data_IF_988149022817
#
_entry.id   IF_988149022817
#
_cell.length_a   1.000
_cell.length_b   1.000
_cell.length_c   1.000
_cell.angle_alpha   90.00
_cell.angle_beta   90.00
_cell.angle_gamma   90.00
#
_symmetry.space_group_name_H-M   'P 1'
#
loop_
_entity.id
_entity.type
_entity.pdbx_description
1 polymer ?
#
# COMPACT_ATOMS: atom_id res chain seq x y z
N UNK A 1 9.66 -0.31 -14.81
CA UNK A 1 10.64 0.66 -14.60
C UNK A 1 11.33 0.79 -13.07
N UNK A 2 12.39 1.47 -12.96
CA UNK A 2 12.44 0.84 -10.96
C UNK A 2 12.37 2.26 -10.44
N UNK A 3 11.66 3.35 -11.10
CA UNK A 3 11.10 4.46 -10.55
C UNK A 3 9.39 4.92 -10.41
N UNK A 4 8.72 5.73 -9.25
CA UNK A 4 7.83 6.14 -9.00
C UNK A 4 7.84 7.59 -8.85
N UNK A 5 7.13 7.96 -9.24
CA UNK A 5 6.92 9.51 -9.06
C UNK A 5 5.65 9.59 -7.82
N UNK A 6 6.76 10.44 -6.97
CA UNK A 6 5.61 10.97 -5.54
C UNK A 6 4.16 11.84 -5.72
N UNK A 7 2.92 11.35 -5.54
CA UNK A 7 2.09 11.48 -5.73
C UNK A 7 2.10 13.45 -5.82
N UNK A 8 2.38 13.79 -4.70
CA UNK A 8 2.65 15.60 -4.76
C UNK A 8 3.63 15.99 -5.09
N UNK A 9 4.45 15.63 -4.77
CA UNK A 9 6.06 16.50 -4.88
C UNK A 9 6.67 16.20 -6.19
N UNK A 10 6.01 15.15 -7.45
CA UNK A 10 6.68 14.88 -8.68
C UNK A 10 7.71 13.95 -8.20
N UNK A 11 8.94 14.18 -6.82
CA UNK A 11 10.38 13.47 -6.66
C UNK A 11 10.14 11.74 -7.38
N UNK A 12 11.21 11.63 -8.14
CA UNK A 12 11.60 10.21 -8.10
C UNK A 12 11.56 9.32 -6.66
N UNK A 13 10.95 8.65 -6.66
CA UNK A 13 11.28 7.55 -5.80
C UNK A 13 11.96 6.16 -6.53
N UNK A 14 12.99 5.54 -6.08
CA UNK A 14 13.77 4.57 -6.40
C UNK A 14 13.26 3.20 -5.89
N UNK A 15 12.66 2.07 -6.81
CA UNK A 15 11.96 1.05 -6.07
C UNK A 15 13.94 0.29 -6.09
N UNK A 16 14.64 -0.15 -4.86
CA UNK A 16 15.21 -0.81 -4.46
C UNK A 16 15.24 -2.32 -4.62
N UNK A 17 13.95 -2.85 -4.67
CA UNK A 17 14.07 -4.20 -3.90
C UNK A 17 13.31 -4.73 -5.42
N UNK A 18 13.44 -6.04 -5.71
CA UNK A 18 12.91 -6.87 -6.57
C UNK A 18 11.77 -7.43 -5.73
N UNK A 19 10.42 -7.36 -6.31
CA UNK A 19 9.63 -7.55 -5.01
C UNK A 19 8.18 -8.57 -5.96
N UNK A 20 7.70 -9.51 -5.27
CA UNK A 20 6.68 -10.00 -5.97
C UNK A 20 5.16 -10.20 -5.41
N UNK A 21 3.95 -10.52 -5.47
CA UNK A 21 2.83 -10.39 -4.84
C UNK A 21 3.13 -10.74 -3.30
N UNK A 22 3.77 -12.34 -3.60
CA UNK A 22 4.33 -13.01 -2.40
C UNK A 22 4.89 -12.29 -1.03
N UNK A 23 5.48 -10.92 -2.07
CA UNK A 23 6.66 -10.42 -0.52
C UNK A 23 6.54 -10.47 0.51
N UNK A 24 6.90 -10.37 1.88
CA UNK A 24 6.78 -10.45 3.13
C UNK A 24 7.23 -8.85 4.25
N UNK A 25 6.50 -8.38 4.80
CA UNK A 25 7.39 -7.23 5.75
C UNK A 25 7.51 -5.85 4.93
N UNK A 26 6.54 -5.32 4.19
CA UNK A 26 6.73 -4.73 3.05
C UNK A 26 5.85 -3.08 3.27
N UNK A 27 6.31 -1.95 2.68
CA UNK A 27 5.84 -0.93 2.96
C UNK A 27 5.05 -0.97 1.34
N UNK A 28 3.38 -0.78 1.01
CA UNK A 28 2.99 -0.59 -0.04
C UNK A 28 2.03 0.76 -0.44
N UNK A 29 1.53 0.84 -1.55
CA UNK A 29 0.81 2.00 -2.11
C UNK A 29 -0.16 1.31 -2.69
N UNK A 30 -1.52 1.94 -2.39
CA UNK A 30 -2.65 2.08 -3.13
C UNK A 30 -2.79 3.53 -3.99
N UNK A 31 -3.02 3.37 -4.72
CA UNK A 31 -3.02 4.40 -6.47
C UNK A 31 -4.70 4.48 -6.90
N UNK A 32 -5.39 5.11 -6.29
CA UNK A 32 -6.76 6.11 -6.99
C UNK A 32 -6.19 6.57 -8.58
N UNK A 33 -7.62 6.24 -9.01
CA UNK A 33 -7.30 6.98 -10.29
C UNK A 33 -7.66 8.90 -10.28
N UNK A 34 -8.06 9.25 -9.28
CA UNK A 34 -7.89 10.55 -9.11
C UNK A 34 -6.78 11.07 -8.51
N UNK A 35 -5.81 10.27 -8.28
CA UNK A 35 -4.27 10.86 -8.16
C UNK A 35 -3.87 10.73 -6.38
N UNK A 36 -4.77 10.51 -5.88
CA UNK A 36 -4.94 9.75 -4.46
C UNK A 36 -3.89 8.92 -4.32
N UNK A 37 -3.74 8.61 -3.22
CA UNK A 37 -2.62 7.55 -2.59
C UNK A 37 -2.87 7.37 -1.34
N UNK A 38 -2.85 5.55 -0.78
CA UNK A 38 -2.76 5.64 0.98
C UNK A 38 -1.57 4.44 0.70
N UNK A 39 -1.35 4.71 2.14
CA UNK A 39 0.77 4.14 2.12
C UNK A 39 -0.21 2.83 3.42
N UNK A 40 0.71 1.81 3.49
CA UNK A 40 0.11 1.35 4.29
C UNK A 40 1.19 -0.16 4.36
N UNK A 41 1.53 -0.65 5.61
CA UNK A 41 2.53 -1.68 5.84
C UNK A 41 2.12 -3.21 5.91
N UNK A 42 2.65 -4.14 5.86
CA UNK A 42 2.39 -4.97 6.30
C UNK A 42 3.04 -6.26 6.64
N UNK A 43 3.65 -7.59 7.43
CA UNK A 43 4.08 -8.60 8.10
C UNK A 43 3.75 -9.89 6.94
N UNK A 44 2.44 -9.89 6.31
CA UNK A 44 2.14 -10.74 5.72
C UNK A 44 2.22 -10.97 4.10
N UNK A 45 2.12 -11.94 3.35
CA UNK A 45 2.16 -11.50 2.03
C UNK A 45 0.94 -10.41 1.33
N UNK A 46 1.84 -9.34 0.55
CA UNK A 46 0.81 -7.80 0.12
C UNK A 46 -0.05 -8.08 -0.34
N UNK A 47 -0.46 -9.73 -2.04
CA UNK A 47 -1.43 -10.29 -2.13
C UNK A 47 -2.48 -10.18 -1.19
N UNK A 48 -2.30 -10.76 0.06
CA UNK A 48 -3.51 -11.25 0.70
C UNK A 48 -4.22 -9.33 1.67
N UNK A 49 -3.25 -8.78 1.75
CA UNK A 49 -3.13 -7.79 2.12
C UNK A 49 -4.25 -7.10 1.11
N UNK A 50 -3.50 -6.63 -0.28
CA UNK A 50 -4.30 -5.97 -1.76
C UNK A 50 -6.18 -6.92 -1.92
N UNK A 51 -6.15 -8.14 -1.66
CA UNK A 51 -7.41 -8.88 -1.39
C UNK A 51 -8.47 -8.37 -0.67
N UNK A 52 -7.96 -8.24 0.78
CA UNK A 52 -8.43 -7.40 1.85
C UNK A 52 -8.76 -6.19 1.49
N UNK A 53 -8.37 -4.97 0.95
CA UNK A 53 -8.57 -4.38 0.37
C UNK A 53 -9.80 -4.36 -0.56
N UNK A 54 -9.47 -4.74 -1.49
CA UNK A 54 -10.30 -5.11 -3.03
C UNK A 54 -11.77 -5.43 -2.32
N UNK A 55 -11.84 -6.42 -1.21
CA UNK A 55 -13.12 -6.96 -0.43
C UNK A 55 -14.01 -5.59 0.14
N UNK A 56 -13.49 -4.94 0.81
CA UNK A 56 -13.17 -3.51 1.40
C UNK A 56 -14.36 -2.49 1.02
N UNK A 57 -13.72 -2.29 -0.63
CA UNK A 57 -13.99 -1.57 -1.67
C UNK A 57 -15.07 -1.99 -1.85
N UNK A 58 -15.43 -3.30 -2.45
CA UNK A 58 -16.33 -4.30 -3.00
C UNK A 58 -17.65 -4.26 -2.60
N UNK A 59 -17.69 -4.22 -1.08
CA UNK A 59 -18.53 -4.15 -0.41
C UNK A 59 -18.43 -3.33 1.16
N UNK A 60 -18.32 -2.29 0.62
CA UNK A 60 -18.13 -1.38 1.76
C UNK A 60 -19.49 -0.94 2.27
N UNK A 61 -19.46 -0.69 3.27
CA UNK A 61 -20.80 -0.76 4.51
C UNK A 61 -20.37 0.47 5.58
N UNK A 62 -21.17 1.49 5.37
CA UNK A 62 -20.34 2.77 6.88
C UNK A 62 -20.91 1.97 8.14
N UNK A 63 -19.70 1.84 9.22
CA UNK A 63 -20.10 1.44 10.51
C UNK A 63 -19.97 0.08 10.25
N UNK A 64 -19.45 -0.80 9.40
CA UNK A 64 -18.89 -1.99 9.79
C UNK A 64 -17.00 -1.89 9.81
N UNK A 65 -16.68 -3.41 9.64
CA UNK A 65 -15.20 -3.61 9.21
C UNK A 65 -14.66 -3.17 7.96
N UNK A 66 -15.71 -3.40 6.86
CA UNK A 66 -15.22 -3.11 5.52
C UNK A 66 -15.60 -1.30 5.58
N UNK A 67 -15.55 -0.25 6.39
CA UNK A 67 -15.64 0.92 6.41
C UNK A 67 -14.46 1.77 7.12
N UNK A 68 -13.13 1.66 5.75
CA UNK A 68 -12.21 1.75 6.13
C UNK A 68 -11.63 3.17 4.86
N UNK A 69 -10.60 4.29 5.41
CA UNK A 69 -10.56 4.90 4.85
C UNK A 69 -10.34 4.81 2.92
N UNK A 70 -10.26 3.93 2.45
CA UNK A 70 -9.52 3.44 1.23
C UNK A 70 -11.06 2.94 0.56
N UNK A 71 -12.22 2.46 1.85
CA UNK A 71 -13.03 1.69 0.79
C UNK A 71 -14.11 2.88 1.05
N UNK A 72 -14.18 3.86 2.24
CA UNK A 72 -14.87 5.01 1.91
C UNK A 72 -14.65 6.14 1.07
N UNK A 73 -13.24 6.20 0.78
CA UNK A 73 -13.25 7.31 -0.45
C UNK A 73 -13.36 6.77 -1.56
N UNK A 74 -13.35 5.44 -1.88
CA UNK A 74 -14.17 4.95 -3.06
C UNK A 74 -15.51 5.11 -3.20
N UNK A 75 -16.07 4.91 -2.63
CA UNK A 75 -17.45 4.69 -2.23
C UNK A 75 -17.78 6.52 -2.70
N UNK A 76 -17.31 7.19 -2.27
CA UNK A 76 -18.06 8.61 -2.13
C UNK A 76 -17.26 9.01 -3.31
N UNK A 77 -16.20 8.53 -3.68
CA UNK A 77 -15.74 9.37 -5.30
C UNK A 77 -16.07 8.62 -6.60
N UNK A 78 -17.35 7.57 -6.33
CA UNK A 78 -17.69 7.05 -7.56
C UNK A 78 -17.01 5.69 -7.74
N UNK A 79 -15.74 5.42 -7.60
CA UNK A 79 -14.78 4.89 -7.92
C UNK A 79 -14.78 3.34 -8.03
N UNK A 80 -14.68 2.29 -8.66
CA UNK A 80 -14.52 1.13 -8.51
C UNK A 80 -13.40 0.15 -8.51
N UNK A 81 -13.45 -0.78 -7.65
CA UNK A 81 -11.98 -1.07 -7.16
C UNK A 81 -10.85 -2.03 -8.58
N UNK A 82 -11.34 -2.27 -9.79
CA UNK A 82 -11.17 -2.18 -10.69
C UNK A 82 -9.99 -1.36 -11.67
N UNK A 83 -10.55 -0.01 -10.35
CA UNK A 83 -9.59 1.18 -10.76
C UNK A 83 -8.27 1.50 -10.10
N UNK A 84 -8.26 0.64 -8.96
CA UNK A 84 -7.43 0.15 -7.86
C UNK A 84 -5.89 0.01 -8.78
N UNK A 85 -5.16 0.77 -8.34
CA UNK A 85 -3.62 -0.31 -8.90
C UNK A 85 -2.89 0.15 -7.15
N UNK A 86 -1.81 -1.13 -8.00
CA UNK A 86 -0.86 -0.72 -6.29
C UNK A 86 0.23 -1.26 -6.68
N UNK A 87 1.80 -0.77 -5.71
CA UNK A 87 3.14 -1.10 -5.49
C UNK A 87 3.47 -1.57 -4.20
N UNK A 88 4.26 -2.23 -4.78
CA UNK A 88 5.67 -2.41 -3.13
C UNK A 88 6.28 -0.79 -3.33
N UNK A 89 6.60 -0.18 -2.12
CA UNK A 89 7.90 1.04 -1.97
C UNK A 89 8.96 0.36 -1.72
N UNK A 90 8.77 -0.58 -0.28
CA UNK A 90 9.88 -0.84 0.42
C UNK A 90 9.62 -2.20 0.64
N UNK A 91 10.80 -3.17 0.79
CA UNK A 91 11.05 -4.32 1.64
C UNK A 91 11.76 -4.17 2.89
N UNK A 92 11.22 -4.41 4.01
CA UNK A 92 11.86 -4.35 5.71
C UNK A 92 12.59 -5.18 5.45
N UNK A 93 13.42 -5.48 5.85
CA UNK A 93 14.62 -6.61 6.70
C UNK A 93 14.21 -6.58 7.79
N UNK A 94 13.53 -7.34 8.22
CA UNK A 94 13.82 -7.86 10.07
C UNK A 94 14.92 -8.04 10.85
N UNK A 95 15.46 -7.07 11.23
CA UNK A 95 16.35 -6.98 12.02
C UNK A 95 16.46 -8.55 13.17
N UNK A 96 17.61 -9.01 12.81
CA UNK A 96 17.68 -10.42 13.84
C UNK A 96 17.34 -9.67 15.24
N UNK A 97 16.57 -10.75 16.43
CA UNK A 97 16.22 -10.33 17.58
C UNK A 97 17.38 -10.08 18.71
N UNK A 98 17.51 -8.56 18.71
CA UNK A 98 19.36 -8.40 19.28
C UNK A 98 19.94 -7.40 18.42
N UNK A 99 19.65 -7.10 17.12
CA UNK A 99 20.20 -5.83 16.64
C UNK A 99 19.05 -4.22 16.65
N UNK A 100 19.79 -3.85 17.64
CA UNK A 100 19.33 -2.07 17.90
C UNK A 100 20.67 -1.78 16.86
N UNK A 101 20.27 -1.01 15.63
CA UNK A 101 21.18 0.02 14.50
C UNK A 101 21.01 1.23 15.51
N UNK A 102 21.59 1.27 16.63
CA UNK A 102 21.54 3.41 16.59
C UNK A 102 21.76 3.94 15.44
N UNK A 103 20.92 4.59 15.05
CA UNK A 103 21.54 5.47 13.85
C UNK A 103 21.57 7.16 14.33
N UNK A 104 22.84 7.33 14.35
CA UNK A 104 22.59 8.76 15.05
C UNK A 104 22.32 10.09 13.97
N UNK A 105 21.30 10.80 14.88
CA UNK A 105 20.30 11.67 13.53
C UNK A 105 22.08 12.53 12.66
#
# INVERSE_FOLDING_TARGET
GNTVSHPTKGTQIKLRHYTTCESKFVVYCLKCPCGLAYIGQTIRAVKDRIKEHRGNIRNFKMGTATDTSVSRHFHAGGHNVSQLKWLVLEQIKMPNRGDIEDNPI
#
